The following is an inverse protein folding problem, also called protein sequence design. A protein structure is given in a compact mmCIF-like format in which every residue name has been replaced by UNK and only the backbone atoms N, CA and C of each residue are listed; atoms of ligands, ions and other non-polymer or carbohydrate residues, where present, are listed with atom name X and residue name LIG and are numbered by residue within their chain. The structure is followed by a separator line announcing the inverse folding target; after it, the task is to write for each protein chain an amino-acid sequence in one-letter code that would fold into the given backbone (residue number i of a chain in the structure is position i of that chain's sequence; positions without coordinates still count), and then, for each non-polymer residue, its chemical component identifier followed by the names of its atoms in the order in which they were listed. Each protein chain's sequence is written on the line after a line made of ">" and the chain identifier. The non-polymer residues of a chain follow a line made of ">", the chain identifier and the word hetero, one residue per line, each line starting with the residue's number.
data_IF_396670126032
#
_entry.id   IF_396670126032
#
_cell.length_a   1.000
_cell.length_b   1.000
_cell.length_c   1.000
_cell.angle_alpha   90.00
_cell.angle_beta   90.00
_cell.angle_gamma   90.00
#
_symmetry.space_group_name_H-M   'P 1'
#
loop_
_entity.id
_entity.type
_entity.pdbx_description
1 polymer ?
#
# COMPACT_ATOMS: atom_id res chain seq x y z
N UNK A 1 -11.03 7.05 7.12
CA UNK A 1 -9.57 6.67 8.17
C UNK A 1 -10.07 5.90 9.22
N UNK A 2 -8.71 5.18 9.80
CA UNK A 2 -8.48 4.21 10.88
C UNK A 2 -7.67 4.48 12.14
N UNK A 3 -8.59 4.23 13.99
CA UNK A 3 -7.83 4.47 14.32
C UNK A 3 -6.89 2.95 14.63
N UNK A 4 -5.72 3.15 14.71
CA UNK A 4 -4.72 2.36 14.86
C UNK A 4 -3.57 2.40 16.13
N UNK A 5 -4.34 1.31 17.16
CA UNK A 5 -3.62 1.55 18.67
C UNK A 5 -3.19 2.83 19.23
N UNK A 6 -4.49 4.44 18.68
CA UNK A 6 -4.50 5.20 19.54
C UNK A 6 -3.59 6.69 18.66
N UNK A 7 -3.21 5.71 17.21
CA UNK A 7 -3.13 6.66 15.69
C UNK A 7 -3.74 6.75 14.42
N UNK A 8 -3.48 8.09 14.24
CA UNK A 8 -4.46 7.52 13.02
C UNK A 8 -3.89 7.45 11.43
N UNK A 9 -4.62 6.63 10.92
CA UNK A 9 -4.65 6.21 10.00
C UNK A 9 -5.28 6.21 8.78
N UNK A 10 -4.91 7.25 7.84
CA UNK A 10 -5.77 7.61 6.87
C UNK A 10 -5.64 7.03 5.49
N UNK A 11 -6.56 6.74 5.08
CA UNK A 11 -6.67 6.16 3.57
C UNK A 11 -7.18 7.03 2.71
N UNK A 12 -6.37 7.21 1.65
CA UNK A 12 -7.41 7.98 0.20
C UNK A 12 -7.09 6.99 -1.24
N UNK A 13 -7.57 6.98 -1.99
CA UNK A 13 -7.91 6.25 -3.36
C UNK A 13 -7.79 7.18 -4.35
N UNK A 14 -7.01 7.98 -5.18
CA UNK A 14 -7.05 8.27 -6.35
C UNK A 14 -7.55 7.65 -7.58
N UNK A 15 -8.65 8.20 -7.90
CA UNK A 15 -9.11 7.37 -9.44
C UNK A 15 -10.14 6.07 -8.92
N UNK A 16 -10.48 5.97 -7.17
CA UNK A 16 -10.92 4.47 -7.15
C UNK A 16 -12.52 4.81 -7.76
N UNK A 17 -12.85 4.11 -8.36
CA UNK A 17 -14.29 3.86 -8.78
C UNK A 17 -14.36 2.14 -9.30
N UNK A 18 -15.73 1.51 -9.71
CA UNK A 18 -16.01 0.25 -9.46
C UNK A 18 -15.42 0.12 -10.85
N UNK A 19 -14.69 0.53 -11.79
CA UNK A 19 -14.26 0.39 -13.04
C UNK A 19 -13.12 0.75 -13.18
N UNK A 20 -12.53 0.84 -12.18
CA UNK A 20 -10.74 1.12 -11.76
C UNK A 20 -10.16 -0.02 -10.76
N UNK A 21 -10.06 -1.35 -10.45
CA UNK A 21 -10.51 -2.28 -9.05
C UNK A 21 -9.32 -2.41 -9.27
N UNK A 22 -7.65 -1.70 -9.71
CA UNK A 22 -6.29 -2.48 -9.99
C UNK A 22 -5.65 -1.61 -9.14
N UNK A 23 -4.56 -2.01 -8.09
CA UNK A 23 -3.47 -0.77 -7.33
C UNK A 23 -2.70 -0.62 -9.11
N UNK A 24 -2.23 0.47 -8.78
CA UNK A 24 -1.19 0.74 -9.47
C UNK A 24 -0.08 1.77 -8.73
N UNK A 25 0.03 2.22 -7.50
CA UNK A 25 0.64 2.36 -6.77
C UNK A 25 0.27 2.75 -5.15
N UNK A 26 0.97 3.31 -4.23
CA UNK A 26 1.00 3.52 -3.27
C UNK A 26 2.03 4.81 -2.37
N UNK A 27 1.95 5.79 -1.63
CA UNK A 27 2.82 6.96 -1.20
C UNK A 27 2.18 6.61 0.37
N UNK A 28 3.59 6.49 1.22
CA UNK A 28 3.20 6.26 2.73
C UNK A 28 3.35 7.87 2.94
N UNK A 29 3.39 8.47 3.73
CA UNK A 29 3.39 9.30 4.37
C UNK A 29 4.17 10.66 2.84
N UNK A 30 3.75 10.20 2.12
CA UNK A 30 4.21 11.05 0.93
C UNK A 30 5.76 10.65 -0.23
N UNK A 31 6.10 9.49 0.92
CA UNK A 31 6.96 8.76 -0.02
C UNK A 31 6.61 7.63 -0.94
N UNK A 32 7.26 7.34 -1.77
CA UNK A 32 6.89 6.13 -3.09
C UNK A 32 6.92 5.02 -2.59
N UNK A 33 6.09 3.82 -2.18
CA UNK A 33 5.93 2.44 -1.64
C UNK A 33 5.94 1.74 -2.66
N UNK A 34 6.67 0.65 -3.26
CA UNK A 34 6.67 -0.56 -4.26
C UNK A 34 5.74 -1.84 -3.84
N UNK A 35 5.89 -1.88 -2.50
CA UNK A 35 5.84 -3.26 -1.93
C UNK A 35 4.28 -3.31 -1.97
N UNK A 36 3.81 -4.66 -2.24
CA UNK A 36 2.48 -4.84 -2.23
C UNK A 36 2.16 -5.39 -0.94
N UNK A 37 2.97 -5.17 0.23
CA UNK A 37 2.66 -5.46 1.60
C UNK A 37 2.84 -4.15 2.62
N UNK A 38 2.83 -4.37 3.74
CA UNK A 38 2.78 -2.91 4.64
C UNK A 38 3.70 -3.74 6.01
N UNK A 39 4.93 -3.11 6.81
CA UNK A 39 4.64 -3.61 7.83
C UNK A 39 4.19 -3.00 9.18
N UNK A 40 3.93 -3.25 10.02
CA UNK A 40 3.58 -2.43 11.19
C UNK A 40 3.89 -0.50 11.59
N UNK A 41 5.55 -1.69 11.62
CA UNK A 41 6.33 0.08 11.64
C UNK A 41 6.09 1.25 10.95
N UNK A 42 5.24 0.82 9.73
CA UNK A 42 4.94 2.14 8.57
C UNK A 42 3.66 2.60 8.79
N UNK A 43 3.12 1.79 10.05
CA UNK A 43 1.77 2.55 10.00
C UNK A 43 1.97 2.91 12.15
N UNK A 44 2.27 2.28 12.79
CA UNK A 44 2.55 2.62 14.15
C UNK A 44 2.92 4.06 14.64
N UNK A 45 3.24 4.92 13.78
CA UNK A 45 3.40 6.08 14.13
C UNK A 45 2.44 7.01 13.45
N UNK A 46 0.92 6.78 13.11
CA UNK A 46 -0.07 7.14 12.01
C UNK A 46 0.34 7.52 11.23
N UNK A 47 -0.51 7.29 9.80
CA UNK A 47 0.29 7.53 8.70
C UNK A 47 -1.02 7.71 7.39
N UNK A 48 -0.26 8.30 6.09
CA UNK A 48 -1.38 8.72 5.22
C UNK A 48 -0.88 7.28 4.12
N UNK A 49 -2.03 6.95 3.93
CA UNK A 49 -1.99 6.15 2.79
C UNK A 49 -2.48 6.76 1.48
N UNK A 50 -1.37 6.64 0.53
CA UNK A 50 -2.27 7.48 -0.40
C UNK A 50 -2.47 6.41 -2.01
N UNK A 51 -2.89 5.76 -2.22
CA UNK A 51 -3.32 4.58 -3.14
C UNK A 51 -3.78 5.12 -4.63
N UNK A 52 -3.18 4.61 -5.87
CA UNK A 52 -3.92 5.16 -7.17
C UNK A 52 -4.30 3.56 -7.81
N UNK A 53 -5.60 4.32 -8.10
CA UNK A 53 -6.04 2.78 -8.45
C UNK A 53 -6.19 2.91 -10.52
N UNK A 54 -6.34 2.17 -11.08
CA UNK A 54 -6.61 1.91 -12.93
C UNK A 54 -7.62 0.83 -13.05
N UNK A 55 -8.06 1.20 -14.15
CA UNK A 55 -9.07 0.31 -15.03
C UNK A 55 -8.40 -0.72 -15.32
N UNK A 56 -7.10 -1.09 -15.52
CA UNK A 56 -6.34 -2.27 -15.85
C UNK A 56 -4.33 -2.49 -14.93
N UNK A 57 -4.27 -3.91 -15.20
CA UNK A 57 -2.94 -4.59 -14.11
C UNK A 57 -1.79 -3.06 -14.39
N UNK A 58 -0.74 -3.05 -13.69
CA UNK A 58 0.49 -2.39 -13.78
C UNK A 58 1.57 -3.44 -12.92
N UNK A 59 2.81 -3.09 -13.69
CA UNK A 59 3.67 -3.78 -13.04
C UNK A 59 4.23 -3.56 -11.26
N UNK A 60 3.35 -2.23 -11.00
CA UNK A 60 3.29 -2.15 -9.72
C UNK A 60 3.57 -3.48 -8.67
N UNK A 61 4.27 -3.37 -7.77
CA UNK A 61 4.98 -4.84 -6.66
C UNK A 61 5.20 -6.08 -7.74
N UNK A 62 5.48 -6.31 -8.86
CA UNK A 62 5.91 -7.35 -9.58
C UNK A 62 7.38 -8.07 -9.39
N UNK A 63 7.79 -7.09 -8.65
CA UNK A 63 9.33 -7.48 -8.67
C UNK A 63 9.90 -8.35 -7.25
N UNK A 64 10.16 -9.68 -7.90
CA UNK A 64 11.00 -10.48 -6.75
C UNK A 64 11.59 -9.85 -5.30
N UNK A 65 12.24 -9.21 -5.16
CA UNK A 65 12.56 -8.18 -4.10
C UNK A 65 11.51 -7.48 -3.46
N UNK A 66 10.48 -7.50 -4.22
CA UNK A 66 9.09 -6.71 -3.47
C UNK A 66 8.21 -7.96 -2.57
N UNK A 67 8.23 -8.84 -2.81
CA UNK A 67 7.50 -10.27 -2.31
C UNK A 67 7.93 -9.70 -0.66
N UNK A 68 6.35 -10.02 0.07
CA UNK A 68 6.39 -9.99 1.34
C UNK A 68 7.49 -11.16 1.21
N UNK A 69 7.86 -11.11 2.80
CA UNK A 69 8.54 -12.11 3.46
C UNK A 69 7.75 -13.09 4.12
N UNK A 70 8.80 -14.18 3.72
CA UNK A 70 8.36 -15.80 3.76
C UNK A 70 9.29 -16.38 4.78
N UNK A 71 9.03 -17.73 5.10
CA UNK A 71 10.06 -18.48 5.81
C UNK A 71 10.77 -19.14 4.81
N UNK A 72 12.02 -19.12 4.64
CA UNK A 72 12.46 -19.88 3.53
C UNK A 72 12.73 -21.77 4.36
N UNK A 73 12.61 -22.51 2.70
CA UNK A 73 12.73 -23.65 3.29
C UNK A 73 14.62 -23.91 3.92
N UNK A 74 14.38 -24.06 4.92
CA UNK A 74 16.04 -24.51 5.76
C UNK A 74 16.52 -25.49 4.94
#
# INVERSE_FOLDING_TARGET
>A
TVNFQGRMVRLTAKNAARKNPYVKGLRINRRSWKKPWLHLGALRRGAKLDWKLSSSPSGWGRGRKLAPPSFGDR
#
